data_IF_556168018304
#
_entry.id   IF_556168018304
#
_cell.length_a   1.000
_cell.length_b   1.000
_cell.length_c   1.000
_cell.angle_alpha   90.00
_cell.angle_beta   90.00
_cell.angle_gamma   90.00
#
_symmetry.space_group_name_H-M   'P 1'
#
loop_
_entity.id
_entity.type
_entity.pdbx_description
1 polymer ?
#
# COMPACT_ATOMS: atom_id res chain seq x y z
N UNK A 1 -20.29 5.10 -12.19
CA UNK A 1 -20.35 5.84 -13.54
C UNK A 1 -20.59 4.56 -14.77
N UNK A 2 -19.69 3.28 -14.54
CA UNK A 2 -20.49 2.38 -15.17
C UNK A 2 -21.18 1.56 -15.84
N UNK A 3 -21.93 2.12 -14.55
CA UNK A 3 -23.54 1.01 -14.78
C UNK A 3 -24.23 2.26 -16.26
N UNK A 4 -24.27 3.38 -15.56
CA UNK A 4 -24.59 4.83 -16.17
C UNK A 4 -24.33 5.15 -17.32
N UNK A 5 -23.17 5.30 -17.65
CA UNK A 5 -22.52 5.13 -19.26
C UNK A 5 -22.99 3.45 -20.02
N UNK A 6 -23.03 2.73 -19.34
CA UNK A 6 -23.77 1.54 -20.32
C UNK A 6 -24.95 1.20 -20.39
N UNK A 7 -26.20 1.78 -19.78
CA UNK A 7 -27.20 1.82 -19.47
C UNK A 7 -27.84 3.26 -20.88
N UNK A 8 -27.05 4.44 -20.93
CA UNK A 8 -26.81 5.40 -22.00
C UNK A 8 -26.67 5.15 -23.25
N UNK A 9 -26.05 3.91 -23.62
CA UNK A 9 -25.55 3.27 -25.08
C UNK A 9 -26.96 2.37 -25.13
N UNK A 10 -27.37 1.91 -24.30
CA UNK A 10 -28.99 1.32 -24.67
C UNK A 10 -30.09 1.86 -24.93
N UNK A 11 -30.27 2.82 -24.07
CA UNK A 11 -31.69 3.94 -23.62
C UNK A 11 -31.30 5.23 -22.60
N UNK A 12 -31.24 6.13 -23.34
CA UNK A 12 -31.44 6.95 -22.43
C UNK A 12 -32.04 7.74 -21.44
N UNK A 13 -33.44 7.02 -21.63
CA UNK A 13 -34.38 7.27 -20.71
C UNK A 13 -33.84 6.26 -19.37
N UNK A 14 -33.70 5.10 -19.40
CA UNK A 14 -33.24 4.36 -18.44
C UNK A 14 -31.76 4.44 -17.67
N UNK A 15 -31.01 5.37 -18.84
CA UNK A 15 -29.80 6.13 -17.69
C UNK A 15 -30.86 7.38 -16.62
N UNK A 16 -30.89 7.86 -17.36
CA UNK A 16 -31.58 8.48 -16.56
C UNK A 16 -32.42 8.34 -15.23
N UNK A 17 -33.13 7.49 -15.55
CA UNK A 17 -34.32 6.60 -14.19
C UNK A 17 -32.92 6.01 -13.15
N UNK A 18 -32.10 5.09 -13.67
CA UNK A 18 -30.74 4.69 -12.50
C UNK A 18 -30.18 5.41 -12.18
N UNK A 19 -30.22 7.03 -12.76
CA UNK A 19 -29.03 7.83 -12.04
C UNK A 19 -29.97 8.65 -10.73
N UNK A 20 -31.19 8.63 -10.88
CA UNK A 20 -32.23 9.04 -9.83
C UNK A 20 -32.73 8.61 -8.96
N UNK A 21 -33.07 7.12 -9.70
CA UNK A 21 -33.65 5.75 -8.50
C UNK A 21 -32.47 5.09 -7.73
N UNK A 22 -31.51 4.78 -8.43
CA UNK A 22 -30.69 3.69 -8.02
C UNK A 22 -29.13 4.18 -6.90
N UNK A 23 -29.47 4.00 -5.94
CA UNK A 23 -27.85 4.46 -4.73
C UNK A 23 -26.92 3.30 -4.87
N UNK A 24 -25.73 4.11 -5.24
CA UNK A 24 -24.07 3.41 -5.62
C UNK A 24 -23.33 4.23 -4.61
N UNK A 25 -23.32 3.54 -2.93
CA UNK A 25 -22.69 4.03 -1.86
C UNK A 25 -20.84 3.55 -2.09
N UNK A 26 -20.22 4.42 -1.96
CA UNK A 26 -19.24 4.43 -1.95
C UNK A 26 -18.75 3.99 -0.49
N UNK A 27 -17.81 2.68 -0.50
CA UNK A 27 -17.73 1.76 1.01
C UNK A 27 -15.71 1.61 1.11
N UNK A 28 -15.30 2.10 2.08
CA UNK A 28 -14.11 1.04 2.97
C UNK A 28 -14.09 0.28 3.44
N UNK A 29 -13.88 -0.77 3.48
CA UNK A 29 -13.54 -2.49 3.55
C UNK A 29 -12.08 -2.24 4.12
N UNK A 30 -11.94 -2.98 5.26
CA UNK A 30 -10.65 -3.33 5.61
C UNK A 30 -10.11 -4.72 6.38
N UNK A 31 -10.41 -5.82 6.00
CA UNK A 31 -9.76 -7.04 6.79
C UNK A 31 -8.73 -7.84 6.29
N UNK A 32 -7.65 -8.03 6.86
CA UNK A 32 -6.31 -8.62 6.41
C UNK A 32 -7.03 -10.36 5.95
N UNK A 33 -7.11 -10.86 5.36
CA UNK A 33 -7.60 -12.24 4.79
C UNK A 33 -6.87 -12.75 3.90
N UNK A 34 -5.90 -13.96 4.51
CA UNK A 34 -5.07 -14.57 3.52
C UNK A 34 -5.63 -15.09 2.30
N UNK A 35 -4.70 -15.90 1.56
CA UNK A 35 -5.64 -16.82 0.67
C UNK A 35 -5.74 -18.40 1.55
N UNK A 36 -6.53 -19.13 1.73
CA UNK A 36 -6.51 -20.17 1.83
C UNK A 36 -5.75 -21.36 1.00
N UNK A 37 -4.77 -21.85 1.76
CA UNK A 37 -4.01 -22.57 1.52
C UNK A 37 -3.82 -24.11 2.76
N UNK A 38 -3.34 -24.98 2.20
CA UNK A 38 -3.58 -26.32 2.67
C UNK A 38 -3.81 -26.79 4.17
N UNK A 39 -2.18 -25.96 4.78
CA UNK A 39 -2.32 -25.53 6.26
C UNK A 39 -3.10 -25.27 6.77
N UNK A 40 -4.01 -24.26 6.39
CA UNK A 40 -5.19 -23.09 7.17
C UNK A 40 -6.17 -24.40 6.61
N UNK A 41 -6.65 -25.21 5.60
CA UNK A 41 -7.49 -26.19 5.74
C UNK A 41 -7.16 -27.19 6.53
N UNK A 42 -6.29 -27.87 7.05
CA UNK A 42 -5.87 -28.77 8.22
C UNK A 42 -5.90 -28.32 9.20
N UNK A 43 -5.36 -27.11 9.82
CA UNK A 43 -5.61 -26.69 11.04
C UNK A 43 -7.12 -26.31 11.89
N UNK A 44 -7.59 -26.09 10.46
CA UNK A 44 -9.37 -25.51 10.70
C UNK A 44 -10.18 -26.70 11.15
N UNK A 45 -9.81 -27.60 10.11
CA UNK A 45 -10.24 -28.97 9.87
C UNK A 45 -10.09 -29.75 11.25
N UNK A 46 -9.14 -29.49 11.92
CA UNK A 46 -8.58 -29.94 13.34
C UNK A 46 -9.54 -29.50 14.74
N UNK A 47 -9.45 -28.12 14.47
CA UNK A 47 -10.15 -27.06 15.32
C UNK A 47 -11.66 -27.13 15.83
N UNK A 48 -12.31 -27.44 14.24
CA UNK A 48 -13.66 -27.76 14.84
C UNK A 48 -14.54 -29.60 14.48
N UNK A 49 -13.18 -30.47 14.16
CA UNK A 49 -13.29 -31.76 14.43
C UNK A 49 -13.91 -32.16 13.27
N UNK A 50 -13.86 -31.35 12.03
CA UNK A 50 -14.93 -31.73 10.68
C UNK A 50 -14.02 -31.13 9.57
N UNK A 51 -14.38 -31.62 8.29
CA UNK A 51 -13.59 -31.02 7.55
C UNK A 51 -14.36 -30.12 6.80
N UNK A 52 -13.39 -28.88 6.94
CA UNK A 52 -13.89 -27.92 6.13
C UNK A 52 -13.18 -27.83 4.76
N UNK A 53 -13.60 -27.65 3.46
CA UNK A 53 -12.92 -27.81 2.53
C UNK A 53 -12.49 -26.23 2.23
N UNK A 54 -13.06 -25.76 2.99
CA UNK A 54 -12.63 -23.80 2.27
C UNK A 54 -13.02 -22.95 3.54
N UNK A 55 -12.32 -23.29 4.30
CA UNK A 55 -12.18 -22.07 5.33
C UNK A 55 -11.77 -20.90 5.21
N UNK A 56 -11.88 -19.82 5.41
CA UNK A 56 -11.23 -18.87 5.29
C UNK A 56 -10.46 -17.72 7.27
N UNK A 57 -9.36 -18.04 6.81
CA UNK A 57 -8.73 -17.34 7.96
C UNK A 57 -8.73 -15.95 7.58
N UNK A 58 -8.72 -14.64 8.69
CA UNK A 58 -8.69 -13.29 8.63
C UNK A 58 -8.00 -12.90 9.83
N UNK A 59 -7.43 -11.93 10.15
CA UNK A 59 -7.21 -11.17 11.47
C UNK A 59 -8.35 -10.80 12.06
N UNK A 60 -8.09 -10.49 13.66
CA UNK A 60 -9.39 -10.25 14.65
C UNK A 60 -9.81 -8.92 13.99
N UNK A 61 -9.52 -8.11 13.80
CA UNK A 61 -9.70 -6.32 13.15
C UNK A 61 -10.72 -6.70 12.15
N UNK A 62 -11.58 -5.87 12.49
CA UNK A 62 -12.59 -5.18 10.72
C UNK A 62 -12.62 -4.45 11.07
N UNK A 63 -13.01 -3.43 9.71
CA UNK A 63 -13.92 -2.45 9.68
C UNK A 63 -14.39 -2.16 8.15
N UNK A 64 -15.60 -1.91 8.44
CA UNK A 64 -16.71 -1.31 7.24
C UNK A 64 -16.77 -0.14 7.25
N UNK A 65 -16.79 0.80 6.46
CA UNK A 65 -17.33 2.63 6.45
C UNK A 65 -18.09 2.59 5.39
N UNK A 66 -19.30 2.67 5.47
CA UNK A 66 -20.43 2.95 3.97
C UNK A 66 -20.95 4.04 4.00
N UNK A 67 -20.80 5.34 2.98
CA UNK A 67 -21.59 6.24 2.22
C UNK A 67 -23.12 5.94 2.60
N UNK A 68 -23.29 6.87 4.17
CA UNK A 68 -24.95 7.26 3.90
C UNK A 68 -26.15 7.87 3.61
N UNK A 69 -25.81 7.95 1.91
CA UNK A 69 -26.58 8.34 1.18
C UNK A 69 -28.09 7.61 -0.18
N UNK A 70 -28.32 6.15 0.98
CA UNK A 70 -29.53 5.56 0.56
C UNK A 70 -30.36 5.19 1.14
N UNK A 71 -31.51 5.80 0.60
CA UNK A 71 -32.88 6.17 1.67
C UNK A 71 -33.91 4.85 1.37
N UNK A 72 -33.03 3.56 1.14
CA UNK A 72 -34.06 2.42 1.71
C UNK A 72 -33.54 1.46 2.73
N UNK A 73 -34.78 0.29 2.74
CA UNK A 73 -34.31 -0.19 3.90
C UNK A 73 -33.15 -1.18 3.90
N UNK A 74 -32.28 -1.33 4.98
CA UNK A 74 -30.98 -1.56 5.11
C UNK A 74 -30.87 -2.32 6.60
N UNK A 75 -30.27 -3.54 6.10
CA UNK A 75 -29.59 -4.54 7.70
C UNK A 75 -29.19 -3.41 9.09
N UNK A 76 -29.40 -3.30 10.16
CA UNK A 76 -28.88 -2.74 11.30
C UNK A 76 -27.03 -2.89 11.14
N UNK A 77 -26.53 -2.29 10.55
CA UNK A 77 -25.43 -2.68 10.32
C UNK A 77 -24.51 -2.25 11.46
N UNK A 78 -25.29 -0.68 11.64
CA UNK A 78 -24.34 -0.17 12.59
C UNK A 78 -24.68 -0.55 14.19
N UNK A 79 -24.86 -1.44 14.24
CA UNK A 79 -25.57 -1.99 15.42
C UNK A 79 -24.13 -3.21 15.59
N UNK A 80 -23.94 -3.40 14.63
CA UNK A 80 -22.82 -4.76 14.67
C UNK A 80 -21.44 -4.29 13.70
N UNK A 81 -21.17 -2.78 14.14
CA UNK A 81 -19.62 -1.67 14.19
C UNK A 81 -19.10 -1.48 12.74
N UNK A 82 -20.53 -1.02 11.74
CA UNK A 82 -20.60 -0.74 10.64
C UNK A 82 -20.47 0.74 10.86
N UNK A 83 -19.45 1.50 10.30
CA UNK A 83 -19.66 2.90 9.77
C UNK A 83 -20.67 3.47 8.82
N UNK A 84 -21.21 4.32 9.43
CA UNK A 84 -22.35 5.32 8.19
C UNK A 84 -21.50 6.50 8.44
N UNK A 85 -21.13 7.15 7.24
CA UNK A 85 -20.54 8.17 7.00
C UNK A 85 -20.89 8.96 5.46
N UNK A 86 -20.89 10.04 5.52
CA UNK A 86 -21.18 11.15 4.55
C UNK A 86 -19.47 11.56 3.86
N UNK A 87 -18.51 11.11 4.74
CA UNK A 87 -16.57 11.36 4.02
C UNK A 87 -16.48 10.26 4.00
N UNK A 88 -16.88 9.21 3.48
CA UNK A 88 -15.60 8.13 2.99
C UNK A 88 -14.38 7.69 2.69
N UNK A 89 -14.47 9.14 1.08
CA UNK A 89 -13.28 9.58 0.50
C UNK A 89 -12.14 9.78 1.72
N UNK A 90 -12.50 10.18 3.12
CA UNK A 90 -11.25 10.61 3.95
C UNK A 90 -10.65 9.24 4.59
N UNK A 91 -11.61 8.17 4.42
CA UNK A 91 -11.27 7.19 5.45
C UNK A 91 -10.12 6.28 4.82
N UNK A 92 -11.10 6.29 3.02
CA UNK A 92 -9.88 5.61 2.02
C UNK A 92 -8.98 6.28 1.89
N UNK A 93 -8.56 7.18 2.22
CA UNK A 93 -7.53 8.08 1.77
C UNK A 93 -6.79 7.77 3.31
N UNK A 94 -7.44 7.92 4.04
CA UNK A 94 -6.69 7.45 5.76
C UNK A 94 -6.17 6.05 5.64
N UNK A 95 -6.46 4.94 5.22
CA UNK A 95 -6.52 3.41 4.74
C UNK A 95 -5.66 3.44 3.53
N UNK A 96 -5.35 3.76 2.89
CA UNK A 96 -4.46 4.02 1.50
C UNK A 96 -3.04 4.72 2.52
N UNK A 97 -3.15 5.75 2.85
CA UNK A 97 -2.00 5.96 3.22
C UNK A 97 -1.14 5.39 4.86
N UNK A 98 -2.10 5.13 5.53
CA UNK A 98 -1.28 4.50 6.94
C UNK A 98 -1.66 2.95 6.81
N UNK A 99 -2.55 2.34 5.95
CA UNK A 99 -2.51 0.90 6.06
C UNK A 99 -1.34 0.65 4.96
N UNK A 100 -1.84 0.76 3.37
CA UNK A 100 -1.11 0.24 2.00
C UNK A 100 0.08 1.40 2.16
N UNK A 101 0.57 2.06 1.93
CA UNK A 101 1.55 2.84 2.48
C UNK A 101 2.69 1.75 3.01
N UNK A 102 2.65 1.75 4.12
CA UNK A 102 3.79 1.09 4.81
C UNK A 102 3.93 -0.82 4.53
N UNK A 103 2.34 -0.76 4.72
CA UNK A 103 2.69 -2.92 4.15
C UNK A 103 3.14 -2.53 2.49
N UNK A 104 2.97 -1.75 1.81
CA UNK A 104 4.10 -1.56 0.56
C UNK A 104 5.11 -1.90 0.94
N UNK A 105 5.67 -0.57 1.51
CA UNK A 105 7.21 -0.14 2.31
C UNK A 105 7.78 -1.33 2.70
N UNK A 106 7.23 -2.20 3.77
CA UNK A 106 7.70 -3.42 4.51
C UNK A 106 7.74 -4.52 3.29
N UNK A 107 6.88 -4.72 2.47
CA UNK A 107 6.94 -5.47 1.45
C UNK A 107 8.31 -5.23 0.65
N UNK A 108 8.75 -4.43 0.34
CA UNK A 108 9.98 -4.25 -0.06
C UNK A 108 11.17 -4.22 0.18
N UNK A 109 11.09 -3.11 1.53
CA UNK A 109 12.20 -3.37 2.44
C UNK A 109 12.83 -4.69 3.06
N UNK A 110 11.54 -5.23 3.50
CA UNK A 110 11.63 -6.86 4.27
C UNK A 110 11.72 -7.47 3.57
N UNK A 111 11.39 -7.77 2.02
CA UNK A 111 12.36 -8.66 0.95
C UNK A 111 13.65 -8.46 0.48
N UNK A 112 14.10 -6.91 0.91
CA UNK A 112 15.65 -6.73 0.09
C UNK A 112 16.02 -7.29 1.58
N UNK A 113 15.92 -7.55 2.93
CA UNK A 113 16.64 -7.93 3.90
C UNK A 113 17.01 -9.54 4.52
N UNK A 114 15.60 -9.97 3.55
CA UNK A 114 15.57 -11.36 3.47
C UNK A 114 14.10 -11.91 4.69
N UNK A 115 13.67 -11.50 5.21
CA UNK A 115 12.16 -11.18 5.80
C UNK A 115 11.55 -12.19 4.93
N UNK A 116 10.72 -13.38 5.49
CA UNK A 116 9.14 -13.63 4.59
C UNK A 116 7.77 -13.13 4.66
N UNK A 117 7.69 -12.75 5.97
CA UNK A 117 6.30 -12.33 5.91
C UNK A 117 6.12 -10.83 6.90
N UNK A 118 5.12 -10.40 6.92
CA UNK A 118 4.69 -8.68 7.51
C UNK A 118 4.95 -8.80 8.97
N UNK A 119 4.66 -9.92 9.33
CA UNK A 119 5.23 -10.37 10.80
C UNK A 119 6.63 -10.41 11.08
N UNK A 120 7.50 -11.12 10.04
CA UNK A 120 8.79 -11.62 10.58
C UNK A 120 9.54 -10.33 10.20
N UNK A 121 9.27 -9.05 9.23
CA UNK A 121 9.84 -7.81 9.38
C UNK A 121 9.61 -6.67 10.51
N UNK A 122 8.26 -7.09 10.49
CA UNK A 122 7.60 -5.62 11.89
C UNK A 122 8.22 -6.37 13.46
N UNK A 123 7.94 -7.57 13.47
CA UNK A 123 9.24 -7.82 14.58
C UNK A 123 10.75 -7.72 14.88
N UNK A 124 11.39 -7.14 13.67
CA UNK A 124 12.81 -6.56 13.65
C UNK A 124 12.41 -5.12 14.24
N UNK A 125 13.15 -4.75 15.37
CA UNK A 125 13.23 -3.41 16.25
C UNK A 125 13.35 -2.38 15.18
N UNK A 126 14.50 -2.35 14.16
CA UNK A 126 15.00 -1.49 13.69
C UNK A 126 13.84 -0.81 12.33
N UNK A 127 13.19 -2.42 11.62
CA UNK A 127 12.02 -2.10 10.77
C UNK A 127 10.41 -1.37 11.60
N UNK A 128 10.50 -1.79 12.93
CA UNK A 128 9.10 -1.30 13.45
C UNK A 128 9.65 -0.13 13.52
N UNK A 129 10.66 0.86 14.21
CA UNK A 129 11.11 2.12 14.32
C UNK A 129 10.66 2.86 13.19
N UNK A 130 11.51 2.03 11.89
CA UNK A 130 11.63 2.77 10.68
C UNK A 130 10.14 3.29 9.98
N UNK A 131 8.92 1.80 10.45
CA UNK A 131 7.21 2.20 9.86
C UNK A 131 6.92 2.82 10.91
N UNK A 132 6.81 3.59 11.83
CA UNK A 132 6.25 3.96 13.44
C UNK A 132 6.96 5.42 12.74
N UNK A 133 8.18 5.85 12.40
CA UNK A 133 8.91 6.98 12.30
C UNK A 133 7.99 7.50 10.87
N UNK A 134 7.88 6.99 9.47
CA UNK A 134 7.16 6.79 8.69
C UNK A 134 5.86 7.47 8.90
N UNK A 135 5.13 6.89 9.62
CA UNK A 135 3.73 6.25 9.98
C UNK A 135 4.04 8.50 10.60
N UNK A 136 4.14 8.47 11.59
CA UNK A 136 4.35 9.63 12.21
C UNK A 136 4.78 11.26 11.99
N UNK A 137 5.58 10.87 11.23
CA UNK A 137 6.59 12.40 10.64
C UNK A 137 6.23 12.97 9.05
N UNK A 138 6.00 11.36 8.35
CA UNK A 138 5.68 11.91 7.08
C UNK A 138 4.21 11.33 6.11
N UNK A 139 3.62 10.12 6.99
CA UNK A 139 2.21 10.03 6.36
C UNK A 139 1.03 10.85 7.26
N UNK A 140 1.07 10.68 8.34
CA UNK A 140 -0.09 11.59 9.06
C UNK A 140 -0.43 12.68 9.11
N UNK A 141 0.32 13.82 8.77
CA UNK A 141 0.46 14.98 8.73
C UNK A 141 0.56 15.21 6.85
N UNK A 142 0.14 14.30 6.07
CA UNK A 142 0.03 14.67 4.93
C UNK A 142 -1.31 14.67 4.15
N UNK A 143 -2.32 14.74 4.66
CA UNK A 143 -3.43 14.88 4.86
C UNK A 143 -4.69 15.45 5.99
N UNK A 144 -5.66 15.82 5.37
CA UNK A 144 -6.85 15.79 6.90
C UNK A 144 -7.68 14.38 7.07
N UNK A 145 -7.52 14.14 8.64
CA UNK A 145 -8.29 12.87 8.82
C UNK A 145 -9.85 13.35 8.87
N UNK A 146 -10.49 12.55 8.34
CA UNK A 146 -12.40 12.45 9.23
C UNK A 146 -12.17 12.53 10.35
N UNK A 147 -13.02 13.19 10.59
CA UNK A 147 -13.74 14.15 11.82
C UNK A 147 -13.50 12.97 12.85
N UNK A 148 -14.26 11.89 12.35
CA UNK A 148 -14.91 10.39 13.33
C UNK A 148 -13.26 9.48 13.46
N UNK A 149 -12.45 10.39 13.14
CA UNK A 149 -11.11 8.88 12.54
C UNK A 149 -10.21 9.88 13.82
N UNK A 150 -9.42 9.04 14.82
CA UNK A 150 -8.58 9.49 15.69
C UNK A 150 -7.37 8.64 14.98
N UNK A 151 -6.34 9.65 14.20
CA UNK A 151 -5.78 8.91 13.09
C UNK A 151 -4.24 8.17 13.53
N UNK A 152 -4.07 8.80 15.10
CA UNK A 152 -2.36 8.72 15.42
C UNK A 152 -3.10 6.91 16.01
N UNK A 153 -4.34 7.21 16.70
CA UNK A 153 -4.69 5.77 17.15
C UNK A 153 -4.99 4.45 16.15
N UNK A 154 -5.39 4.99 15.06
CA UNK A 154 -5.63 4.17 14.13
C UNK A 154 -4.37 3.64 13.18
N UNK A 155 -3.62 4.53 12.98
CA UNK A 155 -2.05 4.47 12.81
C UNK A 155 -1.23 3.43 13.82
N UNK A 156 -1.42 3.30 14.66
CA UNK A 156 -0.90 2.35 15.70
C UNK A 156 -1.53 1.36 16.02
N UNK A 157 -2.85 1.53 15.43
CA UNK A 157 -3.36 -0.34 15.57
C UNK A 157 -3.41 -1.03 14.15
N UNK A 158 -2.54 -0.04 13.62
CA UNK A 158 -2.62 -0.49 12.12
C UNK A 158 -0.97 -1.10 12.21
N UNK A 159 -0.07 -0.98 12.61
CA UNK A 159 1.25 -1.05 12.82
C UNK A 159 1.09 -2.45 14.06
N UNK A 160 0.30 -2.86 15.12
CA UNK A 160 -0.11 -3.31 15.42
C UNK A 160 -0.48 -4.62 15.21
N UNK A 161 -1.46 -4.47 14.10
CA UNK A 161 -1.91 -5.52 13.62
C UNK A 161 -0.84 -5.82 12.74
N UNK A 162 0.16 -5.57 12.50
CA UNK A 162 1.25 -6.25 11.42
C UNK A 162 2.07 -7.35 12.50
N UNK A 163 2.47 -6.77 13.65
CA UNK A 163 2.55 -8.02 14.86
C UNK A 163 1.52 -9.17 15.43
N UNK A 164 1.05 -9.34 14.00
CA UNK A 164 0.08 -10.50 14.41
C UNK A 164 0.67 -12.19 14.13
N UNK A 165 1.05 -13.05 15.08
CA UNK A 165 1.88 -13.96 14.58
C UNK A 165 0.94 -15.30 13.73
N UNK A 166 -0.42 -14.56 14.34
CA UNK A 166 -1.68 -15.84 13.45
C UNK A 166 -1.71 -15.85 11.88
N UNK A 167 -1.42 -14.09 11.48
CA UNK A 167 -1.88 -14.59 10.20
C UNK A 167 -0.17 -14.30 9.42
N UNK A 168 -0.03 -15.25 8.43
CA UNK A 168 1.36 -15.39 7.53
C UNK A 168 0.72 -14.94 6.41
N UNK A 169 1.05 -13.85 6.28
CA UNK A 169 1.23 -12.25 5.10
C UNK A 169 2.25 -12.52 4.43
N UNK A 170 2.48 -13.11 3.11
CA UNK A 170 3.98 -13.14 2.54
C UNK A 170 4.25 -11.52 1.86
N UNK A 171 5.14 -11.30 2.65
CA UNK A 171 6.15 -9.84 1.62
C UNK A 171 5.61 -9.67 -0.22
N UNK A 172 6.33 -11.28 -0.42
CA UNK A 172 5.81 -11.03 -1.90
C UNK A 172 5.22 -11.35 -2.55
N UNK A 173 3.45 -11.72 -2.09
CA UNK A 173 2.07 -11.19 -2.64
C UNK A 173 2.09 -9.67 -2.53
N UNK A 174 2.68 -9.04 -1.42
CA UNK A 174 2.37 -7.76 -1.25
C UNK A 174 3.31 -7.07 -2.36
N UNK A 175 4.08 -7.32 -2.65
CA UNK A 175 5.06 -6.90 -3.62
C UNK A 175 4.61 -6.58 -5.16
N UNK A 176 3.77 -8.10 -5.52
CA UNK A 176 2.84 -7.89 -6.88
C UNK A 176 2.54 -6.33 -7.17
N UNK A 177 2.38 -6.62 -8.53
CA UNK A 177 1.84 -4.90 -8.89
C UNK A 177 2.12 -3.49 -8.23
N UNK A 178 3.60 -3.85 -8.33
CA UNK A 178 3.83 -2.88 -7.53
C UNK A 178 4.10 -1.06 -8.53
N UNK A 179 4.17 -0.99 -9.57
CA UNK A 179 3.99 -0.34 -10.43
C UNK A 179 2.66 0.81 -10.43
N UNK A 180 1.61 -0.18 -9.71
CA UNK A 180 0.21 0.28 -9.89
C UNK A 180 0.08 0.75 -7.96
N UNK A 181 0.48 -0.04 -7.51
CA UNK A 181 0.53 0.16 -5.65
C UNK A 181 1.29 1.16 -5.68
N UNK A 182 2.16 1.43 -5.86
CA UNK A 182 3.45 2.87 -5.53
C UNK A 182 2.49 4.50 -5.78
N UNK A 183 1.98 4.31 -6.88
CA UNK A 183 1.18 5.07 -7.66
C UNK A 183 -0.24 5.66 -7.25
N UNK A 184 -0.68 4.55 -6.14
CA UNK A 184 -1.59 5.07 -5.53
C UNK A 184 -1.18 5.04 -3.90
N UNK A 185 -0.28 4.22 -3.71
CA UNK A 185 0.14 4.34 -2.02
C UNK A 185 0.78 5.21 -1.35
N UNK A 186 2.27 5.75 -2.37
CA UNK A 186 3.21 6.18 -2.02
C UNK A 186 3.58 7.79 -2.56
N UNK A 187 3.32 7.46 -3.89
CA UNK A 187 3.59 9.06 -4.94
C UNK A 187 2.06 10.23 -4.45
N UNK A 188 1.12 9.73 -4.17
CA UNK A 188 0.24 11.01 -3.60
C UNK A 188 0.38 11.29 -2.07
N UNK A 189 1.48 10.69 -1.39
CA UNK A 189 1.53 11.32 0.42
C UNK A 189 3.09 12.07 -0.27
N UNK A 190 3.70 11.85 -1.34
CA UNK A 190 5.17 12.36 -1.64
C UNK A 190 4.68 13.94 -2.11
N UNK A 191 4.09 14.04 -2.89
CA UNK A 191 3.21 15.07 -3.99
C UNK A 191 2.64 15.85 -2.46
N UNK A 192 1.46 15.34 -1.34
CA UNK A 192 0.84 16.22 -0.46
C UNK A 192 2.46 17.14 -0.03
N UNK A 193 3.14 16.08 0.20
CA UNK A 193 4.11 16.53 1.82
C UNK A 193 5.09 17.58 0.68
N UNK A 194 5.77 17.64 -0.45
CA UNK A 194 5.92 18.09 -1.34
C UNK A 194 5.40 19.32 -1.30
N UNK A 195 4.17 19.51 -1.65
CA UNK A 195 3.15 20.80 -1.78
C UNK A 195 2.77 21.39 -0.60
N UNK A 196 3.23 20.67 0.92
CA UNK A 196 2.80 21.16 1.86
C UNK A 196 4.23 21.47 2.76
N UNK A 197 5.33 21.00 2.02
CA UNK A 197 6.95 21.80 2.02
C UNK A 197 7.48 20.64 3.69
N UNK A 198 6.85 19.84 3.75
CA UNK A 198 7.03 18.61 4.26
C UNK A 198 8.32 18.01 3.78
N UNK A 199 8.79 16.92 4.80
CA UNK A 199 9.77 15.55 4.53
C UNK A 199 8.95 14.98 4.17
N UNK A 200 9.79 13.94 2.88
CA UNK A 200 9.57 13.01 1.86
C UNK A 200 10.78 11.67 1.83
N UNK A 201 11.26 12.23 2.96
CA UNK A 201 13.16 11.15 3.57
C UNK A 201 12.44 9.62 3.35
N UNK A 202 11.37 9.61 4.48
CA UNK A 202 11.28 8.16 4.09
C UNK A 202 10.21 7.67 3.67
N UNK A 203 9.83 8.54 2.73
CA UNK A 203 8.85 7.87 1.68
C UNK A 203 9.94 7.81 0.23
N UNK A 204 10.86 8.74 0.47
CA UNK A 204 11.89 8.16 -1.08
C UNK A 204 12.70 7.40 -0.23
N UNK A 205 13.06 6.66 0.71
CA UNK A 205 13.52 5.75 1.37
C UNK A 205 12.76 4.50 0.46
N UNK A 206 11.38 4.33 1.35
CA UNK A 206 10.38 3.25 0.65
C UNK A 206 10.35 3.44 -0.69
N UNK A 207 10.42 4.37 -1.58
CA UNK A 207 10.09 4.46 -3.01
C UNK A 207 11.76 3.26 -3.81
N UNK A 208 13.19 4.00 -2.84
CA UNK A 208 14.28 3.63 -3.44
C UNK A 208 14.28 1.85 -2.96
N UNK A 209 13.60 1.44 -2.17
CA UNK A 209 13.54 -0.02 -2.08
C UNK A 209 12.66 -0.81 -2.60
N UNK A 210 11.67 -0.34 -3.18
CA UNK A 210 11.04 -0.72 -4.65
C UNK A 210 12.22 -0.41 -5.94
N UNK A 211 12.53 0.50 -5.84
CA UNK A 211 13.62 1.04 -7.14
C UNK A 211 14.46 -0.50 -7.05
N UNK A 212 15.19 -0.91 -6.10
CA UNK A 212 15.96 -1.67 -5.65
C UNK A 212 15.41 -3.06 -5.78
N UNK A 213 14.46 -3.70 -5.26
CA UNK A 213 13.74 -4.57 -5.29
C UNK A 213 13.58 -5.41 -6.98
N UNK A 214 12.86 -4.22 -7.78
CA UNK A 214 12.86 -4.47 -9.06
C UNK A 214 14.10 -4.31 -10.01
N UNK A 215 15.37 -3.72 -9.59
CA UNK A 215 16.79 -4.09 -9.93
C UNK A 215 17.25 -5.07 -9.54
N UNK A 216 16.87 -5.82 -8.60
CA UNK A 216 17.58 -7.04 -7.63
C UNK A 216 16.91 -7.98 -8.88
N UNK A 217 15.83 -8.33 -9.26
CA UNK A 217 15.05 -9.49 -9.79
C UNK A 217 15.62 -9.16 -11.08
N UNK A 218 15.60 -7.73 -11.89
CA UNK A 218 15.85 -8.01 -12.91
C UNK A 218 17.60 -8.56 -12.88
N UNK A 219 18.83 -8.13 -12.20
CA UNK A 219 19.97 -8.67 -12.36
C UNK A 219 20.16 -10.29 -11.37
N UNK A 220 19.20 -11.06 -11.24
CA UNK A 220 19.17 -12.46 -10.93
C UNK A 220 18.37 -12.96 -11.53
N UNK A 221 17.82 -12.47 -13.05
CA UNK A 221 16.84 -13.48 -13.36
C UNK A 221 15.35 -13.92 -12.62
N UNK A 222 14.99 -13.16 -11.83
CA UNK A 222 14.17 -13.40 -11.13
C UNK A 222 12.54 -12.74 -11.82
N UNK A 223 11.60 -13.74 -11.08
CA UNK A 223 10.32 -13.30 -12.24
C UNK A 223 9.54 -11.83 -11.56
N UNK A 224 9.21 -10.92 -12.09
CA UNK A 224 8.55 -9.59 -11.67
C UNK A 224 7.21 -10.17 -11.87
N UNK A 225 6.08 -10.40 -10.99
CA UNK A 225 4.96 -9.89 -11.12
C UNK A 225 4.61 -8.67 -10.95
N UNK A 226 4.54 -8.03 -12.17
CA UNK A 226 4.15 -6.26 -12.57
C UNK A 226 3.60 -6.27 -13.96
N UNK A 227 2.77 -5.74 -14.22
CA UNK A 227 2.05 -5.17 -15.54
C UNK A 227 3.47 -4.16 -16.60
N UNK A 228 4.10 -3.79 -15.47
CA UNK A 228 5.12 -3.41 -16.11
C UNK A 228 6.58 -4.32 -16.56
N UNK A 229 6.26 -5.56 -16.10
CA UNK A 229 7.85 -5.92 -16.00
C UNK A 229 8.75 -6.29 -17.48
N UNK A 230 7.85 -6.61 -18.29
CA UNK A 230 8.05 -6.34 -19.86
C UNK A 230 8.97 -4.83 -19.62
N UNK A 231 8.22 -3.46 -19.34
CA UNK A 231 9.18 -2.84 -19.81
C UNK A 231 10.08 -2.38 -18.93
N UNK A 232 10.31 -3.15 -17.77
CA UNK A 232 12.04 -2.87 -16.74
C UNK A 232 12.66 -3.96 -17.18
N UNK A 233 12.76 -5.19 -18.51
CA UNK A 233 13.41 -5.54 -18.72
C UNK A 233 13.79 -5.21 -19.91
N UNK A 234 13.22 -3.82 -20.72
CA UNK A 234 13.71 -3.42 -21.90
C UNK A 234 14.31 -2.12 -21.36
N UNK A 235 14.15 -1.73 -20.12
CA UNK A 235 15.29 -0.59 -19.50
C UNK A 235 16.57 -0.89 -19.20
N UNK A 236 17.83 -0.98 -19.57
CA UNK A 236 19.63 -1.11 -19.59
C UNK A 236 19.57 -0.72 -18.44
N UNK A 237 19.21 0.62 -18.27
CA UNK A 237 19.85 1.80 -17.08
C UNK A 237 19.49 1.23 -15.61
N UNK A 238 18.25 0.27 -15.39
CA UNK A 238 18.21 -0.31 -14.09
C UNK A 238 18.87 -1.10 -13.69
N UNK A 239 20.00 -1.62 -15.07
CA UNK A 239 21.06 -2.69 -14.55
C UNK A 239 22.24 -1.78 -14.14
N UNK A 240 22.18 -0.37 -13.92
CA UNK A 240 23.09 0.54 -13.77
C UNK A 240 23.68 0.37 -12.48
N UNK A 241 24.82 0.60 -12.04
CA UNK A 241 25.25 0.84 -10.86
C UNK A 241 25.52 2.20 -10.35
N UNK A 242 25.20 3.09 -11.20
CA UNK A 242 24.81 4.57 -10.75
C UNK A 242 23.49 4.72 -10.58
N UNK A 243 23.29 4.86 -9.41
CA UNK A 243 22.08 4.98 -9.04
C UNK A 243 21.01 6.31 -9.79
N UNK A 244 22.06 7.30 -9.76
CA UNK A 244 21.08 8.55 -10.98
C UNK A 244 20.48 7.95 -11.96
N UNK A 245 21.15 7.17 -12.48
CA UNK A 245 20.59 6.34 -14.22
C UNK A 245 19.76 6.23 -13.67
N UNK A 246 19.38 4.84 -12.69
CA UNK A 246 18.47 4.11 -12.22
C UNK A 246 17.30 5.06 -12.02
N UNK A 247 17.46 5.98 -11.17
CA UNK A 247 16.48 6.86 -10.63
C UNK A 247 15.51 7.15 -11.47
N UNK A 248 16.79 8.02 -13.07
CA UNK A 248 15.89 8.66 -13.94
C UNK A 248 15.18 7.94 -14.59
N UNK A 249 15.55 6.09 -14.67
CA UNK A 249 14.99 5.56 -15.47
C UNK A 249 13.53 5.42 -15.11
N UNK A 250 13.40 5.14 -14.22
CA UNK A 250 12.27 4.86 -13.12
C UNK A 250 11.03 5.95 -13.40
N UNK A 251 11.59 7.47 -13.14
CA UNK A 251 11.35 8.80 -13.23
C UNK A 251 10.66 9.10 -14.59
N UNK A 252 11.30 8.13 -15.15
CA UNK A 252 10.80 8.53 -17.01
C UNK A 252 9.65 7.67 -17.37
N UNK A 253 8.60 6.60 -16.43
CA UNK A 253 7.73 6.19 -16.63
C UNK A 253 6.89 7.04 -15.97
N UNK A 254 6.17 7.83 -17.61
CA UNK A 254 5.39 8.43 -17.47
C UNK A 254 3.64 8.11 -16.57
N UNK A 255 3.47 6.98 -17.13
CA UNK A 255 2.39 6.18 -16.28
C UNK A 255 2.30 6.04 -14.69
N UNK A 256 3.36 6.32 -14.47
CA UNK A 256 3.28 5.57 -12.75
C UNK A 256 3.59 7.35 -12.24
N UNK A 257 4.57 7.79 -12.81
CA UNK A 257 5.47 9.33 -11.75
C UNK A 257 4.81 10.41 -12.47
N UNK A 258 4.44 10.64 -13.83
CA UNK A 258 3.58 11.78 -14.42
C UNK A 258 4.85 12.43 -15.04
N UNK A 259 4.86 13.80 -15.23
CA UNK A 259 5.93 14.77 -15.42
C UNK A 259 6.47 15.56 -14.41
N UNK A 260 5.48 16.03 -13.60
CA UNK A 260 5.88 16.68 -12.58
C UNK A 260 6.59 15.89 -11.24
N UNK A 261 6.86 15.12 -11.19
CA UNK A 261 7.91 14.47 -10.19
C UNK A 261 9.13 13.70 -11.15
N UNK A 262 8.79 13.37 -12.29
CA UNK A 262 10.23 13.42 -12.85
C UNK A 262 11.19 14.79 -13.03
N UNK A 263 10.47 16.19 -13.29
CA UNK A 263 11.31 17.39 -13.26
C UNK A 263 11.37 17.78 -11.90
N UNK A 264 11.24 17.16 -10.83
CA UNK A 264 11.49 17.55 -9.44
C UNK A 264 13.24 17.09 -8.99
N UNK A 265 13.91 17.96 -9.13
CA UNK A 265 15.60 17.55 -8.60
C UNK A 265 15.87 17.30 -7.57
N UNK A 266 15.35 17.92 -6.26
CA UNK A 266 15.37 17.87 -4.79
C UNK A 266 14.64 16.39 -5.05
N UNK A 267 13.25 15.65 -5.13
CA UNK A 267 13.31 14.62 -5.23
C UNK A 267 14.22 13.80 -5.80
N UNK A 268 14.52 14.11 -7.10
CA UNK A 268 15.77 12.89 -7.53
C UNK A 268 17.21 13.03 -6.96
N UNK A 269 17.21 13.95 -6.22
CA UNK A 269 18.75 13.71 -5.16
C UNK A 269 18.10 13.31 -3.79
N UNK A 270 17.03 13.03 -3.59
CA UNK A 270 16.70 12.69 -2.92
C UNK A 270 16.68 11.21 -2.50
N UNK A 271 16.07 10.73 -4.15
CA UNK A 271 16.04 9.16 -4.31
C UNK A 271 16.97 8.28 -4.44
N UNK A 272 18.31 9.60 -5.24
CA UNK A 272 19.64 8.92 -5.40
C UNK A 272 20.75 8.83 -4.22
N UNK A 273 20.48 9.65 -3.56
CA UNK A 273 21.66 9.30 -2.12
C UNK A 273 20.56 8.16 -1.26
N UNK A 274 18.68 7.86 -1.20
CA UNK A 274 18.76 6.79 -0.71
C UNK A 274 19.04 5.18 -1.27
N UNK A 275 18.88 4.89 -2.45
CA UNK A 275 19.06 4.12 -3.40
C UNK A 275 20.55 3.58 -3.30
N UNK A 276 21.33 4.96 -3.24
CA UNK A 276 22.75 4.42 -2.97
C UNK A 276 23.12 4.23 -1.13
N UNK A 277 22.21 4.77 0.00
CA UNK A 277 22.44 3.83 0.88
C UNK A 277 22.13 2.74 0.89
N UNK A 278 21.02 2.67 0.47
CA UNK A 278 20.79 1.14 0.32
C UNK A 278 21.54 0.27 -0.47
N UNK A 279 22.36 0.87 -1.29
CA UNK A 279 23.55 -0.33 -2.15
C UNK A 279 24.75 -0.33 -1.36
N UNK A 280 24.79 0.79 -0.58
CA UNK A 280 26.64 1.01 0.10
C UNK A 280 26.02 -0.12 1.87
N UNK A 281 24.82 0.08 2.04
CA UNK A 281 24.53 -0.85 3.09
C UNK A 281 23.86 -1.78 2.93
N UNK A 282 24.49 -2.51 4.13
CA UNK A 282 22.81 -3.46 4.46
C UNK A 282 21.43 -3.37 4.90
N UNK A 283 20.68 -3.88 4.08
CA UNK A 283 19.39 -3.42 4.33
C UNK A 283 18.35 -4.24 5.39
N UNK A 284 19.16 -5.15 6.08
CA UNK A 284 19.20 -5.54 7.39
C UNK A 284 19.48 -4.31 8.40
N UNK A 285 20.57 -3.55 8.17
CA UNK A 285 20.37 -2.05 8.98
C UNK A 285 19.93 -1.13 8.44
N UNK A 286 18.28 -1.27 8.26
CA UNK A 286 17.67 0.10 7.75
C UNK A 286 17.77 1.08 8.64
N UNK A 287 17.99 1.11 10.01
CA UNK A 287 18.18 2.17 10.95
C UNK A 287 19.81 2.97 10.74
N UNK A 288 20.83 2.28 10.00
CA UNK A 288 21.93 2.75 9.80
C UNK A 288 21.76 3.70 8.43
N UNK A 289 20.74 3.13 7.94
CA UNK A 289 20.63 3.65 6.30
C UNK A 289 19.88 5.21 6.92
N UNK A 290 18.63 5.12 7.55
CA UNK A 290 17.56 5.99 7.89
C UNK A 290 18.70 7.18 8.56
N UNK A 291 19.46 6.93 9.88
CA UNK A 291 20.18 7.93 10.50
C UNK A 291 21.75 8.66 9.28
N UNK A 292 21.84 8.10 8.36
CA UNK A 292 22.64 8.59 7.18
C UNK A 292 21.82 9.82 6.41
N UNK A 293 20.58 9.30 6.22
CA UNK A 293 19.45 9.71 5.52
C UNK A 293 19.08 11.37 6.38
N UNK A 294 18.68 10.80 7.46
CA UNK A 294 18.57 12.31 8.74
C UNK A 294 19.07 13.78 8.51
#
# INVERSE_FOLDING_TARGET
>A
RAVIDYAAQLDAGLATWIEVNVAFPNAMVDSITPKTEDYTVDSVSTAIGARDKWPIQREQFTQWVIEDNWNGERPAWDKVGVVFTSDVEGFEKAKLRLLNCLHSTLAYAGSLAGFETVFDVTSDDAFYQFICQLANEEVIGSFEAPKELDVESYSKEIIERFLNPEIRHLLAQIAWDGSQKVQMRILPIIEDNLALGRSTKLLSLSLACWFEFICRALKEDREIVDPLASDFANMPALLSDDCSDVVAAFLSIESVFGQDLKNNTCLKAQLSNSLSALRIGEVSQINSVVEKLC
#
